data_IF_902863013362
#
_entry.id   IF_902863013362
#
_cell.length_a   1.000
_cell.length_b   1.000
_cell.length_c   1.000
_cell.angle_alpha   90.00
_cell.angle_beta   90.00
_cell.angle_gamma   90.00
#
_symmetry.space_group_name_H-M   'P 1'
#
loop_
_entity.id
_entity.type
_entity.pdbx_description
1 polymer ?
#
# COMPACT_ATOMS: atom_id res chain seq x y z
N UNK A 1 23.27 29.37 22.31
CA UNK A 1 23.58 27.96 22.69
C UNK A 1 22.40 27.21 22.13
N UNK A 2 22.46 26.88 21.15
CA UNK A 2 21.58 25.29 20.39
C UNK A 2 21.46 24.03 21.11
N UNK A 3 20.38 23.55 21.72
CA UNK A 3 20.70 22.49 22.17
C UNK A 3 20.20 21.22 21.04
N UNK A 4 20.94 20.76 19.76
CA UNK A 4 20.75 19.71 18.77
C UNK A 4 20.06 18.52 19.47
N UNK A 5 18.99 17.80 19.49
CA UNK A 5 18.81 16.88 20.18
C UNK A 5 19.35 15.92 18.97
N UNK A 6 20.26 14.97 19.48
CA UNK A 6 20.96 13.80 18.77
C UNK A 6 20.18 12.73 19.00
N UNK A 7 18.97 12.14 17.69
CA UNK A 7 18.94 10.91 18.00
C UNK A 7 19.37 9.65 17.65
N UNK A 8 19.45 9.01 19.11
CA UNK A 8 19.86 7.76 19.12
C UNK A 8 19.39 6.74 18.46
N UNK A 9 20.18 6.32 17.52
CA UNK A 9 19.94 4.90 16.52
C UNK A 9 20.14 4.15 17.59
N UNK A 10 19.21 3.20 18.31
CA UNK A 10 19.69 1.81 18.79
C UNK A 10 19.59 0.99 17.74
N UNK A 11 20.86 1.36 17.16
CA UNK A 11 21.30 -0.12 16.29
C UNK A 11 21.51 -1.50 17.26
N UNK A 12 20.56 -2.21 17.33
CA UNK A 12 20.86 -3.53 17.77
C UNK A 12 21.55 -4.14 16.61
N UNK A 13 22.73 -4.41 17.37
CA UNK A 13 23.75 -5.60 17.04
C UNK A 13 23.32 -6.94 17.60
N UNK A 14 22.74 -7.75 16.20
CA UNK A 14 22.98 -8.69 16.72
C UNK A 14 23.81 -9.67 16.59
N UNK A 15 24.47 -9.52 18.21
CA UNK A 15 25.68 -10.58 18.43
C UNK A 15 25.10 -11.48 18.98
N UNK A 16 25.32 -13.39 18.54
CA UNK A 16 25.14 -14.42 18.81
C UNK A 16 24.34 -14.42 19.94
N UNK A 17 23.03 -15.16 19.54
CA UNK A 17 22.14 -16.18 20.19
C UNK A 17 22.77 -17.51 19.26
N UNK A 18 23.26 -18.60 20.06
CA UNK A 18 23.04 -19.63 19.60
C UNK A 18 21.49 -20.25 19.56
N UNK A 19 21.76 -21.39 18.22
CA UNK A 19 20.29 -22.07 18.15
C UNK A 19 19.46 -22.60 19.09
N UNK A 20 18.55 -21.92 19.94
CA UNK A 20 17.81 -22.01 21.15
C UNK A 20 16.62 -21.40 20.51
N UNK A 21 15.75 -22.03 19.63
CA UNK A 21 14.77 -21.73 18.66
C UNK A 21 13.72 -21.30 19.98
N UNK A 22 13.43 -19.36 20.67
CA UNK A 22 12.20 -19.07 21.55
C UNK A 22 11.37 -20.07 20.55
N UNK A 23 10.54 -20.84 21.47
CA UNK A 23 9.53 -21.41 20.82
C UNK A 23 8.49 -19.95 20.64
N UNK A 24 7.97 -19.45 19.64
CA UNK A 24 6.80 -18.57 19.71
C UNK A 24 5.66 -19.12 19.90
N UNK A 25 4.71 -18.59 20.46
CA UNK A 25 3.41 -19.10 20.33
C UNK A 25 2.65 -19.26 19.30
N UNK A 26 2.76 -20.48 18.11
CA UNK A 26 1.81 -21.04 17.19
C UNK A 26 0.92 -19.91 17.06
N UNK A 27 -0.11 -20.81 18.18
CA UNK A 27 -1.54 -20.14 18.33
C UNK A 27 -2.03 -18.98 19.16
N UNK A 28 -2.47 -17.95 18.97
CA UNK A 28 -2.34 -16.69 19.99
C UNK A 28 -4.19 -17.06 19.91
N UNK A 29 -4.87 -17.56 20.30
CA UNK A 29 -6.43 -17.62 20.18
C UNK A 29 -7.07 -16.70 21.30
N UNK A 30 -7.36 -16.09 21.58
CA UNK A 30 -8.23 -15.67 22.74
C UNK A 30 -7.17 -14.89 24.03
N UNK A 31 -6.14 -15.27 23.49
CA UNK A 31 -5.01 -14.73 24.72
C UNK A 31 -4.07 -13.77 24.15
N UNK A 32 -3.29 -12.95 25.34
CA UNK A 32 -2.53 -11.94 24.66
C UNK A 32 -0.60 -12.65 25.22
N UNK A 33 -0.05 -12.56 24.12
CA UNK A 33 1.81 -13.14 24.05
C UNK A 33 2.18 -11.92 24.09
N UNK A 34 3.52 -11.62 24.23
CA UNK A 34 4.73 -10.44 24.56
C UNK A 34 5.75 -11.09 24.10
N UNK A 35 6.62 -9.97 23.31
CA UNK A 35 8.20 -10.14 23.59
C UNK A 35 8.73 -11.68 22.68
N UNK A 36 7.96 -12.32 21.54
CA UNK A 36 7.97 -13.15 21.19
C UNK A 36 8.61 -12.99 19.79
N UNK A 37 9.79 -13.74 19.10
CA UNK A 37 10.87 -13.55 18.10
C UNK A 37 10.31 -14.64 17.26
N UNK A 38 9.53 -14.22 16.17
CA UNK A 38 9.17 -15.46 14.76
C UNK A 38 9.90 -15.49 14.02
N UNK A 39 10.61 -16.27 13.65
CA UNK A 39 11.84 -16.25 12.81
C UNK A 39 11.39 -18.18 11.88
N UNK A 40 11.42 -18.17 10.85
CA UNK A 40 11.58 -19.35 9.85
C UNK A 40 12.89 -20.18 9.56
N UNK A 41 12.71 -20.85 8.16
CA UNK A 41 13.98 -20.95 7.65
C UNK A 41 13.27 -21.31 6.07
N UNK A 42 13.96 -20.68 5.28
CA UNK A 42 14.20 -20.68 3.73
C UNK A 42 13.71 -21.86 3.11
N UNK A 43 14.28 -23.10 3.34
CA UNK A 43 14.39 -24.54 3.31
C UNK A 43 13.10 -25.17 4.18
N UNK A 44 12.42 -24.44 5.26
CA UNK A 44 11.57 -25.64 5.82
C UNK A 44 10.27 -25.64 5.49
N UNK A 45 10.17 -26.87 5.32
CA UNK A 45 8.88 -27.51 4.32
C UNK A 45 7.67 -27.23 4.96
N UNK A 46 7.81 -26.18 6.56
CA UNK A 46 6.64 -25.49 6.79
C UNK A 46 6.75 -23.73 7.25
N UNK A 47 6.27 -23.02 6.52
CA UNK A 47 6.48 -21.62 7.65
C UNK A 47 6.03 -21.88 8.78
N UNK A 48 7.19 -20.77 9.29
CA UNK A 48 6.75 -20.72 10.76
C UNK A 48 5.98 -19.24 11.15
N UNK A 49 4.35 -19.95 10.96
CA UNK A 49 3.55 -18.72 11.51
C UNK A 49 3.17 -19.01 12.76
N UNK A 50 2.60 -17.57 13.44
CA UNK A 50 1.87 -16.98 14.24
C UNK A 50 0.91 -16.82 14.00
N UNK A 51 -0.51 -17.67 14.32
CA UNK A 51 -1.66 -16.91 13.99
C UNK A 51 -2.45 -16.49 15.16
N UNK A 52 -2.97 -15.66 14.90
CA UNK A 52 -3.77 -14.49 15.95
C UNK A 52 -5.24 -14.04 15.53
N UNK A 53 -5.88 -14.90 16.34
CA UNK A 53 -7.38 -14.98 16.52
C UNK A 53 -8.63 -14.77 17.59
N UNK A 54 -9.23 -15.02 17.74
CA UNK A 54 -10.55 -15.53 18.64
C UNK A 54 -10.08 -13.61 19.52
N UNK A 55 -9.92 -12.59 19.19
CA UNK A 55 -9.77 -11.51 19.79
C UNK A 55 -7.84 -11.69 20.33
N UNK A 56 -7.06 -12.38 20.09
CA UNK A 56 -5.55 -12.73 20.60
C UNK A 56 -5.03 -11.55 19.84
N UNK A 57 -3.87 -11.46 20.77
CA UNK A 57 -2.89 -9.78 21.16
C UNK A 57 -1.40 -10.57 21.12
N UNK A 58 -1.01 -9.60 20.19
CA UNK A 58 0.46 -9.63 19.71
C UNK A 58 1.25 -8.36 20.69
N UNK A 59 2.00 -8.33 21.73
CA UNK A 59 2.66 -7.20 22.28
C UNK A 59 4.51 -7.25 21.58
N UNK A 60 4.96 -5.88 21.17
CA UNK A 60 6.37 -5.88 20.92
C UNK A 60 6.97 -7.45 20.31
N UNK A 61 6.23 -8.18 19.32
CA UNK A 61 6.55 -8.99 19.15
C UNK A 61 7.69 -8.75 17.41
N UNK A 62 8.44 -9.55 17.44
CA UNK A 62 9.82 -9.46 15.96
C UNK A 62 9.64 -10.11 15.07
N UNK A 63 9.30 -9.90 13.97
CA UNK A 63 8.66 -10.95 12.41
C UNK A 63 10.28 -11.00 11.66
N UNK A 64 10.78 -12.04 11.50
CA UNK A 64 12.16 -12.01 10.86
C UNK A 64 12.38 -13.36 9.61
N UNK A 65 13.52 -12.98 9.09
CA UNK A 65 13.81 -14.39 8.57
C UNK A 65 12.81 -15.39 8.01
N UNK A 66 12.18 -15.61 7.17
CA UNK A 66 10.90 -16.23 6.84
C UNK A 66 9.67 -16.67 7.86
N UNK A 67 9.62 -16.02 8.79
CA UNK A 67 8.84 -15.72 10.31
C UNK A 67 7.69 -15.46 9.48
N UNK A 68 6.45 -15.70 10.01
CA UNK A 68 5.19 -14.72 9.70
C UNK A 68 4.43 -15.10 10.72
N UNK A 69 3.81 -13.56 11.03
CA UNK A 69 2.75 -13.27 11.81
C UNK A 69 1.17 -12.88 11.10
N UNK A 70 0.41 -13.97 11.31
CA UNK A 70 -1.19 -13.42 10.45
C UNK A 70 -2.14 -12.98 11.65
N UNK A 71 -2.91 -12.22 11.80
CA UNK A 71 -3.63 -11.43 12.54
C UNK A 71 -4.79 -11.73 11.57
N UNK A 72 -6.12 -12.68 12.22
CA UNK A 72 -6.80 -13.48 11.12
C UNK A 72 -8.05 -12.94 11.24
N UNK A 73 -9.01 -12.55 12.49
CA UNK A 73 -10.10 -11.54 12.55
C UNK A 73 -10.36 -10.15 13.04
N UNK A 74 -11.26 -9.81 13.21
CA UNK A 74 -11.55 -8.20 13.60
C UNK A 74 -11.12 -7.50 15.17
N UNK A 75 -11.44 -8.50 15.81
CA UNK A 75 -11.25 -8.54 17.32
C UNK A 75 -9.31 -8.55 17.21
N UNK A 76 -8.49 -9.58 16.47
CA UNK A 76 -7.43 -9.28 16.89
C UNK A 76 -6.12 -8.58 16.41
N UNK A 77 -5.26 -8.65 16.89
CA UNK A 77 -4.37 -7.14 17.29
C UNK A 77 -2.56 -7.65 17.48
N UNK A 78 -1.83 -6.64 16.61
CA UNK A 78 -0.65 -6.99 16.80
C UNK A 78 -0.12 -5.49 16.95
N UNK A 79 0.54 -5.24 18.16
CA UNK A 79 0.79 -4.32 18.71
C UNK A 79 2.50 -3.67 18.99
N UNK A 80 2.84 -2.75 18.42
CA UNK A 80 4.19 -2.64 18.74
C UNK A 80 5.32 -3.41 17.90
N UNK A 81 4.28 -4.10 16.76
CA UNK A 81 5.28 -5.22 15.80
C UNK A 81 6.56 -4.38 14.86
N UNK A 82 7.54 -5.26 15.01
CA UNK A 82 8.90 -4.80 14.29
C UNK A 82 8.79 -6.14 13.36
N UNK A 83 9.12 -5.59 11.80
CA UNK A 83 9.03 -6.65 10.58
C UNK A 83 10.09 -6.47 10.14
N UNK A 84 11.23 -7.20 10.41
CA UNK A 84 12.85 -7.24 9.60
C UNK A 84 12.99 -8.02 8.38
N UNK A 85 14.06 -7.71 7.60
CA UNK A 85 14.34 -9.16 6.48
C UNK A 85 13.80 -10.19 6.77
N UNK A 86 12.79 -10.13 5.58
CA UNK A 86 12.36 -11.40 5.08
C UNK A 86 11.42 -12.24 6.05
N UNK A 87 11.03 -11.22 7.22
CA UNK A 87 9.69 -11.62 8.24
C UNK A 87 8.48 -10.73 7.45
N UNK A 88 6.98 -11.53 7.82
CA UNK A 88 6.19 -11.50 7.27
C UNK A 88 4.99 -11.23 8.44
N UNK A 89 4.17 -9.91 8.08
CA UNK A 89 3.08 -9.67 8.76
C UNK A 89 1.83 -9.59 7.92
N UNK A 90 0.96 -10.13 8.26
CA UNK A 90 0.07 -10.05 7.16
C UNK A 90 -1.32 -9.78 8.30
N UNK A 91 -1.84 -9.04 7.79
CA UNK A 91 -3.36 -8.51 8.90
C UNK A 91 -4.36 -8.86 7.37
N UNK A 92 -5.49 -9.55 8.42
CA UNK A 92 -6.63 -9.81 7.42
C UNK A 92 -7.73 -8.84 7.84
N UNK A 93 -9.00 -9.41 8.82
CA UNK A 93 -9.77 -8.31 8.86
C UNK A 93 -9.44 -7.73 10.27
N UNK A 94 -8.07 -8.32 11.49
CA UNK A 94 -7.72 -7.18 12.22
C UNK A 94 -7.16 -6.15 12.53
N UNK A 95 -6.10 -5.73 12.79
CA UNK A 95 -5.68 -4.02 13.41
C UNK A 95 -3.77 -4.39 13.49
N UNK A 96 -3.48 -3.82 12.81
CA UNK A 96 -1.95 -3.44 13.10
C UNK A 96 -1.86 -1.78 14.30
N UNK A 97 -1.28 -2.04 15.26
CA UNK A 97 -1.23 -0.97 16.09
C UNK A 97 0.44 -0.53 16.33
N UNK A 98 0.54 0.49 16.17
CA UNK A 98 2.25 0.60 15.92
C UNK A 98 3.35 -0.26 15.13
N UNK A 99 3.41 -0.13 14.17
CA UNK A 99 4.25 -1.30 13.07
C UNK A 99 5.02 -0.47 12.59
N UNK A 100 6.50 -1.00 12.82
CA UNK A 100 7.61 -0.75 12.27
C UNK A 100 8.27 -1.39 11.27
N UNK A 101 8.24 -1.78 9.58
CA UNK A 101 8.64 -2.27 8.80
C UNK A 101 9.86 -1.68 8.13
N UNK A 102 11.10 -2.62 8.65
CA UNK A 102 12.13 -2.55 8.50
C UNK A 102 12.63 -2.79 7.11
N UNK A 103 14.10 -2.57 6.51
CA UNK A 103 14.39 -3.08 4.78
C UNK A 103 14.26 -4.54 4.97
N UNK A 104 13.81 -4.91 3.82
CA UNK A 104 13.44 -6.34 3.71
C UNK A 104 12.47 -7.10 4.59
N UNK A 105 11.68 -6.37 5.24
CA UNK A 105 10.60 -6.68 5.96
C UNK A 105 9.23 -6.62 4.94
N UNK A 106 8.07 -6.93 4.97
CA UNK A 106 7.03 -7.18 4.63
C UNK A 106 5.84 -6.91 5.05
N UNK A 107 5.00 -6.15 5.09
CA UNK A 107 3.82 -6.13 5.45
C UNK A 107 2.73 -5.95 4.24
N UNK A 108 1.73 -6.91 4.60
CA UNK A 108 0.13 -7.27 3.96
C UNK A 108 -1.01 -6.76 4.04
N UNK A 109 -1.88 -5.69 4.46
CA UNK A 109 -3.12 -5.10 4.80
C UNK A 109 -3.93 -5.70 3.77
N UNK A 110 -4.63 -7.04 4.08
CA UNK A 110 -5.88 -7.72 3.61
C UNK A 110 -7.14 -7.21 3.86
N UNK A 111 -8.19 -7.69 3.17
CA UNK A 111 -9.96 -7.31 3.48
C UNK A 111 -9.84 -6.78 4.76
N UNK A 112 -10.31 -5.92 5.24
CA UNK A 112 -11.46 -5.06 6.14
C UNK A 112 -10.31 -4.83 7.16
N UNK A 113 -8.51 -4.90 6.81
CA UNK A 113 -7.41 -5.06 7.67
C UNK A 113 -7.20 -3.32 8.25
N UNK A 114 -6.67 -3.13 9.24
CA UNK A 114 -7.00 -1.73 10.07
C UNK A 114 -5.77 -1.32 10.28
N UNK A 115 -5.06 0.10 10.01
CA UNK A 115 -3.77 0.28 10.82
C UNK A 115 -4.35 1.48 12.13
N UNK A 116 -4.15 1.66 13.01
CA UNK A 116 -3.96 2.39 14.66
C UNK A 116 -2.58 2.88 14.99
N UNK A 117 -2.36 3.86 15.44
CA UNK A 117 -0.95 4.33 16.07
C UNK A 117 -0.13 5.01 14.37
N UNK A 118 1.06 4.73 14.49
CA UNK A 118 2.17 4.80 13.26
C UNK A 118 2.10 3.61 12.72
N UNK A 119 2.41 3.61 11.13
CA UNK A 119 2.63 2.64 10.34
C UNK A 119 3.87 3.06 9.82
N UNK A 120 4.80 2.60 10.27
CA UNK A 120 6.74 2.95 9.39
C UNK A 120 6.59 2.36 8.48
N UNK A 121 6.92 2.94 7.34
CA UNK A 121 7.43 1.85 6.27
C UNK A 121 8.95 2.40 6.09
N UNK A 122 9.81 1.86 6.51
CA UNK A 122 11.45 2.44 6.04
C UNK A 122 11.87 2.05 4.83
N UNK A 123 12.59 2.64 4.74
CA UNK A 123 13.64 2.02 3.26
C UNK A 123 14.07 1.00 3.18
N UNK A 124 13.62 0.40 1.68
CA UNK A 124 13.88 -0.79 1.52
C UNK A 124 12.67 -1.98 2.36
N UNK A 125 11.89 -1.16 2.95
CA UNK A 125 10.90 -1.83 3.58
C UNK A 125 9.43 -1.74 2.39
N UNK A 126 8.64 -2.74 2.25
CA UNK A 126 7.25 -3.19 1.55
C UNK A 126 5.85 -3.03 2.32
N UNK A 127 4.93 -2.60 2.01
CA UNK A 127 3.75 -2.71 2.15
C UNK A 127 3.14 -3.02 0.80
N UNK A 128 1.99 -4.11 0.78
CA UNK A 128 0.72 -4.25 0.18
C UNK A 128 -0.33 -4.20 0.55
N UNK A 129 -1.18 -3.15 0.04
CA UNK A 129 -2.86 -3.12 0.43
C UNK A 129 -3.71 -3.68 -0.77
N UNK A 130 -4.77 -4.38 0.10
CA UNK A 130 -5.54 -5.34 -0.84
C UNK A 130 -7.00 -4.42 -1.23
N UNK A 131 -6.60 -3.88 -2.72
CA UNK A 131 -7.66 -3.18 -3.23
C UNK A 131 -9.23 -3.72 -3.63
N UNK A 132 -9.21 -5.33 -3.61
CA UNK A 132 -10.35 -6.33 -3.97
C UNK A 132 -10.76 -7.23 -2.74
N UNK A 133 -11.70 -7.43 -2.34
CA UNK A 133 -11.75 -8.41 -1.92
C UNK A 133 -11.71 -10.04 -2.01
N UNK A 134 -10.41 -10.38 -1.82
CA UNK A 134 -9.48 -11.33 -2.35
C UNK A 134 -10.49 -12.38 -2.33
N UNK A 135 -11.74 -12.83 -1.43
CA UNK A 135 -12.42 -14.09 -1.67
C UNK A 135 -13.51 -14.34 -2.40
N UNK A 136 -13.41 -13.31 -3.16
CA UNK A 136 -14.79 -13.41 -4.14
C UNK A 136 -14.58 -12.64 -5.58
N UNK A 137 -13.60 -12.37 -5.78
CA UNK A 137 -12.31 -12.00 -6.92
C UNK A 137 -12.62 -12.98 -8.48
N UNK A 138 -13.13 -12.57 -9.02
CA UNK A 138 -12.91 -13.55 -10.73
C UNK A 138 -12.52 -12.94 -11.74
N UNK A 139 -11.49 -12.95 -11.64
CA UNK A 139 -10.75 -12.46 -13.28
C UNK A 139 -11.16 -12.68 -14.48
N UNK A 140 -11.69 -13.52 -14.79
CA UNK A 140 -12.05 -14.55 -15.73
C UNK A 140 -13.81 -13.83 -16.30
N UNK A 141 -14.01 -12.70 -15.44
CA UNK A 141 -15.47 -12.06 -16.17
C UNK A 141 -14.36 -10.42 -16.14
N UNK A 142 -15.88 -10.00 -16.57
CA UNK A 142 -15.46 -8.73 -16.88
C UNK A 142 -16.85 -8.16 -15.49
N UNK A 143 -16.70 -8.57 -14.86
CA UNK A 143 -17.37 -7.98 -12.99
C UNK A 143 -16.55 -7.30 -12.40
N UNK A 144 -17.51 -6.48 -11.87
CA UNK A 144 -16.48 -5.58 -10.79
C UNK A 144 -16.29 -6.23 -9.49
N UNK A 145 -15.25 -6.48 -8.91
CA UNK A 145 -14.38 -7.08 -7.78
C UNK A 145 -14.92 -5.77 -6.47
N UNK A 146 -15.59 -6.83 -5.54
CA UNK A 146 -15.96 -6.08 -4.12
C UNK A 146 -14.68 -5.04 -3.40
N UNK A 147 -14.98 -4.27 -2.72
CA UNK A 147 -13.32 -3.30 -2.17
C UNK A 147 -12.99 -4.15 -0.83
N UNK A 148 -11.56 -4.47 -0.79
CA UNK A 148 -10.82 -4.67 0.25
C UNK A 148 -11.16 -3.85 1.58
N UNK A 149 -11.47 -2.47 1.27
CA UNK A 149 -11.93 -1.74 2.72
C UNK A 149 -10.79 -1.52 3.81
N UNK A 150 -9.16 -1.07 3.21
CA UNK A 150 -8.56 -0.85 4.11
C UNK A 150 -8.16 0.44 4.45
N UNK A 151 -8.10 0.59 5.93
CA UNK A 151 -7.98 2.11 6.69
C UNK A 151 -6.60 1.90 7.62
N UNK A 152 -5.90 3.50 7.14
CA UNK A 152 -4.81 3.61 7.83
C UNK A 152 -4.58 5.00 8.84
N UNK A 153 -4.58 5.01 9.95
CA UNK A 153 -4.97 5.84 11.03
C UNK A 153 -3.35 7.08 10.33
N UNK A 154 -1.89 6.65 10.56
CA UNK A 154 -1.40 7.37 10.29
C UNK A 154 0.16 6.63 9.76
N UNK A 155 0.67 7.17 8.61
CA UNK A 155 1.60 6.51 7.82
C UNK A 155 2.85 7.26 7.36
N UNK A 156 4.06 6.82 7.74
CA UNK A 156 5.09 7.33 7.36
C UNK A 156 5.71 6.36 5.87
N UNK A 157 6.20 6.71 5.18
CA UNK A 157 6.79 6.05 4.28
C UNK A 157 7.98 6.71 3.35
N UNK A 158 9.40 5.80 4.05
CA UNK A 158 10.67 5.73 3.19
C UNK A 158 10.74 4.86 2.12
N UNK A 159 9.78 3.46 2.03
CA UNK A 159 9.99 2.40 1.29
C UNK A 159 8.95 1.88 0.41
N UNK A 160 8.08 1.49 0.12
CA UNK A 160 7.13 1.00 -0.86
C UNK A 160 6.24 0.73 -0.50
N UNK A 161 4.87 1.51 -1.08
CA UNK A 161 3.55 0.69 -0.37
C UNK A 161 2.99 0.28 -2.24
N UNK A 162 2.26 -0.48 -1.81
CA UNK A 162 1.72 -0.92 -3.36
C UNK A 162 -0.03 -0.99 -2.74
N UNK A 163 -0.96 -0.48 -3.67
CA UNK A 163 -2.31 -1.03 -3.44
C UNK A 163 -2.74 -1.35 -4.74
N UNK A 164 -2.88 -3.21 -4.52
CA UNK A 164 -3.21 -3.73 -5.85
C UNK A 164 -4.17 -4.91 -5.62
N UNK A 165 -4.62 -5.47 -6.70
CA UNK A 165 -5.70 -6.52 -6.34
C UNK A 165 -4.69 -7.61 -5.74
N UNK A 166 -5.43 -8.46 -4.91
CA UNK A 166 -4.82 -9.60 -4.27
C UNK A 166 -5.81 -10.90 -4.27
N UNK A 167 -4.96 -11.86 -5.21
CA UNK A 167 -5.54 -12.61 -5.64
C UNK A 167 -5.40 -13.86 -4.85
N UNK A 168 -5.55 -15.03 -4.07
CA UNK A 168 -4.85 -15.93 -3.49
C UNK A 168 -5.20 -17.12 -4.42
N UNK A 169 -5.43 -17.24 -5.33
CA UNK A 169 -5.83 -18.57 -5.90
C UNK A 169 -5.58 -18.63 -7.58
N UNK A 170 -5.16 -18.16 -8.23
CA UNK A 170 -5.44 -18.38 -9.49
C UNK A 170 -3.42 -18.09 -10.53
N UNK A 171 -3.10 -19.42 -11.03
CA UNK A 171 -2.02 -19.18 -11.87
C UNK A 171 -2.47 -18.50 -12.81
N UNK A 172 -2.50 -17.45 -12.97
CA UNK A 172 -2.23 -16.11 -14.17
C UNK A 172 -2.39 -16.76 -15.46
N UNK A 173 -3.51 -17.02 -16.70
CA UNK A 173 -3.08 -16.94 -18.29
C UNK A 173 -4.70 -16.17 -18.19
N UNK A 174 -5.69 -16.34 -18.16
CA UNK A 174 -7.28 -16.08 -18.43
C UNK A 174 -8.13 -14.72 -17.95
N UNK A 175 -6.89 -13.92 -17.93
CA UNK A 175 -7.58 -11.99 -17.18
C UNK A 175 -8.91 -11.71 -18.60
N UNK A 176 -9.63 -11.41 -17.93
CA UNK A 176 -11.09 -10.57 -18.74
C UNK A 176 -10.41 -9.46 -19.44
N UNK A 177 -10.21 -8.97 -20.92
CA UNK A 177 -10.15 -8.00 -21.20
C UNK A 177 -10.44 -7.02 -20.28
N UNK A 178 -10.00 -5.61 -20.40
CA UNK A 178 -10.28 -4.30 -19.82
C UNK A 178 -11.60 -3.56 -20.54
N UNK A 179 -12.83 -4.11 -19.91
CA UNK A 179 -14.17 -3.58 -20.04
C UNK A 179 -14.07 -1.94 -20.91
N UNK A 180 -14.66 -0.94 -21.87
CA UNK A 180 -14.49 -0.01 -22.00
C UNK A 180 -15.56 0.76 -20.66
N UNK A 181 -16.50 -0.02 -20.20
CA UNK A 181 -17.23 0.53 -18.96
C UNK A 181 -16.32 0.65 -17.70
N UNK A 182 -16.43 2.09 -17.44
CA UNK A 182 -15.31 1.97 -15.81
C UNK A 182 -16.86 1.59 -14.73
N UNK A 183 -15.82 0.20 -13.76
CA UNK A 183 -16.38 0.05 -12.67
C UNK A 183 -15.94 1.07 -12.00
N UNK A 184 -17.08 0.71 -10.80
CA UNK A 184 -16.61 1.44 -9.25
C UNK A 184 -15.84 1.33 -8.53
N UNK A 185 -15.09 2.72 -8.50
CA UNK A 185 -13.75 2.59 -7.29
C UNK A 185 -13.25 1.99 -6.01
N UNK A 186 -12.19 1.30 -6.21
CA UNK A 186 -11.79 0.90 -5.17
C UNK A 186 -11.02 2.02 -4.00
N UNK A 187 -12.04 2.07 -3.01
CA UNK A 187 -11.97 2.87 -2.03
C UNK A 187 -10.26 2.14 -1.09
N UNK A 188 -9.24 3.49 -0.98
CA UNK A 188 -8.40 2.82 0.29
C UNK A 188 -8.38 4.63 0.99
N UNK A 189 -8.71 4.22 2.45
CA UNK A 189 -8.27 5.21 3.39
C UNK A 189 -7.17 5.40 4.23
N UNK A 190 -6.41 6.92 4.27
CA UNK A 190 -5.66 7.32 4.92
C UNK A 190 -5.51 8.13 5.53
N UNK A 191 -5.76 8.10 6.97
CA UNK A 191 -5.80 9.92 7.83
C UNK A 191 -5.04 10.77 7.56
N UNK A 192 -3.87 10.21 7.84
CA UNK A 192 -2.20 11.45 7.63
C UNK A 192 -1.51 10.10 7.14
N UNK A 193 -0.82 10.93 6.08
CA UNK A 193 0.41 10.58 5.06
C UNK A 193 1.10 11.29 4.95
N UNK A 194 2.82 10.61 5.27
CA UNK A 194 3.75 11.46 5.55
C UNK A 194 4.69 10.53 4.33
N UNK A 195 5.13 11.44 3.46
CA UNK A 195 6.08 10.54 2.20
C UNK A 195 7.47 11.14 2.46
N UNK A 196 8.25 10.52 2.45
CA UNK A 196 9.73 10.47 3.03
C UNK A 196 10.90 9.83 2.24
N UNK A 197 10.85 10.68 0.72
CA UNK A 197 11.02 10.10 -0.67
C UNK A 197 10.55 8.90 -1.00
N UNK A 198 9.35 8.17 -0.19
CA UNK A 198 8.76 6.81 -0.61
C UNK A 198 7.82 6.82 -1.63
N UNK A 199 7.80 5.50 -2.45
CA UNK A 199 6.98 5.49 -3.55
C UNK A 199 5.31 5.08 -3.03
N UNK A 200 4.73 5.16 -3.51
CA UNK A 200 3.15 4.79 -3.34
C UNK A 200 2.59 4.50 -4.64
N UNK A 201 1.98 3.10 -5.07
CA UNK A 201 1.46 2.69 -6.44
C UNK A 201 0.29 2.19 -6.76
N UNK A 202 -0.24 2.63 -6.97
CA UNK A 202 -1.68 2.64 -7.18
C UNK A 202 -2.15 1.62 -8.79
N UNK A 203 -2.29 0.36 -8.41
CA UNK A 203 -2.54 -0.64 -9.51
C UNK A 203 -4.09 -0.99 -9.49
N UNK A 204 -4.84 -0.78 -10.71
CA UNK A 204 -6.40 -0.91 -11.05
C UNK A 204 -6.38 -2.27 -11.24
N UNK A 205 -7.86 -2.03 -10.58
CA UNK A 205 -8.31 -3.94 -11.06
C UNK A 205 -8.84 -3.62 -12.34
N UNK A 206 -8.20 -4.44 -13.70
CA UNK A 206 -8.56 -4.43 -14.78
C UNK A 206 -9.54 -5.06 -15.20
N UNK A 207 -10.05 -6.29 -15.12
CA UNK A 207 -10.93 -7.49 -15.83
C UNK A 207 -12.39 -6.19 -14.91
N UNK A 208 -12.41 -6.00 -14.22
CA UNK A 208 -13.70 -5.34 -14.21
C UNK A 208 -13.39 -3.59 -14.05
N UNK A 209 -12.22 -2.84 -14.98
CA UNK A 209 -12.13 -1.53 -15.25
C UNK A 209 -12.31 -0.57 -14.01
N UNK A 210 -11.89 -1.07 -12.57
CA UNK A 210 -12.18 -0.54 -11.57
C UNK A 210 -10.66 0.13 -11.04
N UNK A 211 -10.82 1.90 -11.58
CA UNK A 211 -9.65 2.48 -11.03
C UNK A 211 -9.79 2.84 -9.23
N UNK A 212 -8.05 2.80 -8.49
CA UNK A 212 -8.64 2.98 -7.28
C UNK A 212 -8.98 4.79 -6.46
N UNK A 213 -9.14 4.91 -5.53
CA UNK A 213 -9.31 6.01 -5.40
C UNK A 213 -8.73 6.19 -3.75
N UNK A 214 -7.81 6.88 -3.65
CA UNK A 214 -6.90 6.83 -2.11
C UNK A 214 -7.53 8.35 -1.92
N UNK A 215 -8.19 8.10 -0.53
CA UNK A 215 -8.77 9.10 0.31
C UNK A 215 -8.03 9.38 1.16
N UNK A 216 -7.03 10.84 1.20
CA UNK A 216 -6.19 10.87 2.37
C UNK A 216 -6.84 12.67 3.04
N UNK A 217 -6.58 12.17 4.41
CA UNK A 217 -7.10 13.63 5.22
C UNK A 217 -5.92 15.12 5.10
N UNK A 218 -4.76 14.45 5.61
CA UNK A 218 -3.53 15.10 5.19
C UNK A 218 -2.43 14.84 4.37
N UNK A 219 -1.68 14.86 4.11
CA UNK A 219 -0.66 15.03 3.22
C UNK A 219 0.41 15.66 3.66
N UNK A 220 1.74 15.35 3.75
CA UNK A 220 2.83 16.44 4.18
C UNK A 220 4.03 15.41 3.12
N UNK A 221 5.31 16.18 3.05
CA UNK A 221 6.79 15.38 2.78
C UNK A 221 7.25 15.78 1.69
N UNK A 222 7.90 14.22 1.06
CA UNK A 222 8.68 14.52 0.02
C UNK A 222 8.18 13.32 -0.59
N UNK A 223 7.85 12.85 -2.14
CA UNK A 223 7.87 11.09 -2.52
C UNK A 223 6.94 11.08 -4.03
N UNK A 224 7.05 9.84 -4.26
CA UNK A 224 6.33 9.24 -5.34
C UNK A 224 5.02 9.07 -5.28
N UNK A 225 4.18 8.80 -6.51
CA UNK A 225 2.70 8.33 -6.69
C UNK A 225 2.77 8.33 -8.16
N UNK A 226 2.78 6.44 -8.25
CA UNK A 226 2.86 5.27 -9.40
C UNK A 226 0.78 5.90 -9.65
N UNK A 227 0.59 5.86 -10.75
CA UNK A 227 -1.07 5.88 -11.06
C UNK A 227 -1.20 5.21 -12.45
N UNK A 228 -2.71 4.72 -12.91
CA UNK A 228 -3.14 3.99 -13.86
C UNK A 228 -4.23 4.70 -14.81
N UNK A 229 -4.12 5.26 -16.21
CA UNK A 229 -5.31 5.67 -16.29
C UNK A 229 -5.48 4.67 -17.75
N UNK A 230 -6.78 5.07 -18.49
CA UNK A 230 -7.24 5.12 -19.32
C UNK A 230 -8.03 6.09 -20.08
N UNK A 231 -6.80 7.08 -20.74
CA UNK A 231 -7.78 8.58 -21.09
C UNK A 231 -8.44 8.63 -22.04
N UNK A 232 -8.87 7.30 -22.70
CA UNK A 232 -9.93 7.38 -24.24
C UNK A 232 -10.87 6.45 -23.13
N UNK A 233 -10.97 6.19 -22.47
CA UNK A 233 -12.46 6.33 -21.76
C UNK A 233 -12.40 6.83 -20.42
N UNK A 234 -11.73 8.02 -20.05
CA UNK A 234 -11.94 9.18 -19.25
C UNK A 234 -11.72 8.41 -17.80
N UNK A 235 -10.70 7.26 -17.84
CA UNK A 235 -10.95 6.89 -16.61
C UNK A 235 -9.15 6.54 -16.05
N UNK A 236 -9.10 7.00 -14.66
CA UNK A 236 -7.79 6.52 -13.96
C UNK A 236 -8.20 6.83 -12.70
N UNK A 237 -7.10 6.21 -11.69
CA UNK A 237 -6.55 6.42 -10.40
C UNK A 237 -6.72 8.09 -9.78
N UNK A 238 -7.59 8.01 -8.58
CA UNK A 238 -7.85 9.38 -8.38
C UNK A 238 -7.47 9.57 -7.00
N UNK A 239 -6.17 10.58 -6.63
CA UNK A 239 -6.09 10.86 -5.44
C UNK A 239 -6.64 12.07 -4.57
N UNK A 240 -7.26 11.77 -3.78
CA UNK A 240 -8.12 13.11 -2.79
C UNK A 240 -7.69 13.29 -1.89
N UNK A 241 -7.07 14.55 -1.65
CA UNK A 241 -6.57 15.07 0.12
C UNK A 241 -7.54 15.95 0.52
N UNK A 242 -8.64 15.68 1.20
CA UNK A 242 -10.03 16.33 1.86
C UNK A 242 -9.80 17.72 3.29
N UNK A 243 -8.09 17.33 3.62
CA UNK A 243 -7.68 19.17 3.95
C UNK A 243 -6.34 19.28 3.38
N UNK A 244 -5.69 18.91 4.34
CA UNK A 244 -4.29 20.03 3.77
C UNK A 244 -2.87 19.19 2.97
N UNK A 245 -3.09 19.52 1.48
CA UNK A 245 -1.83 18.85 0.75
C UNK A 245 -0.61 20.05 1.22
N UNK A 246 0.89 19.46 2.09
CA UNK A 246 2.02 20.48 1.72
C UNK A 246 3.53 19.57 1.26
N UNK A 247 4.58 20.24 0.86
CA UNK A 247 5.24 20.15 0.22
C UNK A 247 5.54 19.38 -1.11
N UNK A 248 6.49 18.36 -1.52
CA UNK A 248 6.73 18.33 -2.84
C UNK A 248 6.35 16.68 -3.71
N UNK A 249 5.86 16.66 -4.40
CA UNK A 249 5.59 15.08 -4.68
C UNK A 249 5.57 14.50 -6.58
N UNK A 250 5.90 13.80 -6.94
CA UNK A 250 6.14 13.35 -8.35
C UNK A 250 4.87 12.44 -8.54
N UNK A 251 4.45 12.38 -9.85
CA UNK A 251 3.75 11.81 -10.55
C UNK A 251 3.82 10.66 -11.30
N UNK A 252 4.03 9.52 -11.31
CA UNK A 252 4.57 8.40 -12.55
C UNK A 252 2.78 8.27 -13.24
N UNK A 253 2.46 8.12 -14.39
CA UNK A 253 1.28 7.63 -14.58
C UNK A 253 1.49 6.63 -15.96
N UNK A 254 1.06 5.74 -16.08
CA UNK A 254 1.10 4.60 -16.93
C UNK A 254 -0.30 4.45 -17.72
N UNK A 255 -0.46 4.95 -18.46
CA UNK A 255 -1.83 4.94 -19.72
C UNK A 255 -2.10 3.42 -20.44
N UNK A 256 -2.88 2.96 -20.72
CA UNK A 256 -3.34 1.77 -21.05
C UNK A 256 -2.77 1.90 -22.69
N UNK A 257 -2.63 3.27 -23.27
CA UNK A 257 -2.16 3.18 -24.50
C UNK A 257 -2.82 3.48 -25.81
N UNK A 258 -4.55 3.47 -25.25
CA UNK A 258 -5.54 3.40 -25.88
C UNK A 258 -5.95 4.68 -26.18
N UNK A 259 -6.09 5.07 -27.69
CA UNK A 259 -5.86 6.37 -28.16
C UNK A 259 -7.39 6.98 -27.97
N UNK A 260 -6.96 8.54 -27.01
CA UNK A 260 -8.45 9.13 -26.69
C UNK A 260 -8.69 10.07 -27.82
N UNK A 261 -10.03 10.08 -28.34
CA UNK A 261 -11.06 10.48 -29.21
C UNK A 261 -11.39 11.74 -28.71
N UNK A 262 -11.00 12.27 -27.36
CA UNK A 262 -10.99 13.85 -27.20
C UNK A 262 -10.12 14.59 -26.38
N UNK A 263 -9.61 15.70 -26.40
CA UNK A 263 -8.69 16.41 -25.22
C UNK A 263 -9.25 16.65 -24.08
N UNK A 264 -9.94 15.91 -23.49
CA UNK A 264 -10.67 16.10 -22.45
C UNK A 264 -9.92 16.10 -21.04
N UNK A 265 -9.14 16.73 -20.24
CA UNK A 265 -8.62 16.41 -19.33
C UNK A 265 -8.71 15.28 -18.23
N UNK A 266 -8.01 14.73 -17.67
CA UNK A 266 -8.67 13.77 -16.86
C UNK A 266 -7.69 14.47 -15.17
N UNK A 267 -8.69 14.71 -14.12
CA UNK A 267 -8.08 15.19 -13.03
C UNK A 267 -7.60 13.99 -11.66
N UNK A 268 -6.32 13.87 -11.97
CA UNK A 268 -6.31 12.37 -10.93
C UNK A 268 -6.02 12.43 -9.58
N UNK A 269 -5.37 13.87 -9.05
CA UNK A 269 -5.40 14.52 -8.20
C UNK A 269 -5.88 15.93 -7.68
N UNK A 270 -7.11 15.85 -6.94
CA UNK A 270 -7.36 17.33 -5.88
C UNK A 270 -7.18 16.96 -4.44
N UNK A 271 -6.92 18.20 -3.94
CA UNK A 271 -6.61 18.85 -2.30
C UNK A 271 -7.39 19.67 -2.47
N UNK A 272 -7.83 19.83 -1.37
CA UNK A 272 -8.95 20.83 -0.62
C UNK A 272 -8.23 22.08 -0.64
N UNK A 273 -6.86 21.86 -0.26
CA UNK A 273 -6.02 23.53 0.54
C UNK A 273 -4.67 23.19 0.79
N UNK A 274 -3.88 23.79 0.48
CA UNK A 274 -2.19 23.62 1.16
C UNK A 274 -1.24 24.07 0.54
N UNK A 275 -0.11 23.67 0.00
CA UNK A 275 0.88 24.56 -0.71
C UNK A 275 2.13 23.33 -1.53
N UNK A 276 1.43 22.24 -1.48
CA UNK A 276 1.49 21.26 -2.00
C UNK A 276 2.03 21.42 -3.76
N UNK A 277 3.33 20.92 -4.27
CA UNK A 277 3.19 21.01 -5.47
C UNK A 277 3.57 19.64 -6.39
N UNK A 278 3.12 19.07 -7.14
CA UNK A 278 2.94 18.15 -8.10
C UNK A 278 3.38 18.05 -9.62
N UNK A 279 4.15 17.48 -9.62
CA UNK A 279 5.15 17.04 -11.36
C UNK A 279 5.06 15.43 -11.59
N UNK A 280 4.88 16.00 -12.90
CA UNK A 280 4.82 14.61 -13.81
C UNK A 280 6.40 14.27 -13.81
N UNK A 281 6.07 12.60 -13.92
CA UNK A 281 7.77 12.03 -14.00
C UNK A 281 7.94 11.32 -15.18
N UNK A 282 7.17 11.28 -15.46
CA UNK A 282 6.64 10.33 -17.37
C UNK A 282 8.06 11.74 -17.92
N UNK A 283 8.71 10.81 -18.60
CA UNK A 283 9.84 11.10 -19.61
C UNK A 283 8.99 13.00 -20.39
N UNK A 284 9.86 14.00 -20.63
CA UNK A 284 9.28 14.64 -21.23
C UNK A 284 8.05 15.80 -20.67
N UNK A 285 7.46 14.88 -19.02
CA UNK A 285 6.62 15.94 -18.38
C UNK A 285 4.95 15.18 -19.54
N UNK A 286 4.99 14.50 -20.48
CA UNK A 286 4.02 13.92 -20.94
C UNK A 286 3.71 12.24 -20.81
N UNK A 287 2.75 11.96 -20.86
CA UNK A 287 1.87 10.63 -20.94
C UNK A 287 1.85 10.02 -22.34
N UNK A 288 2.55 8.96 -22.64
CA UNK A 288 2.46 8.07 -23.82
C UNK A 288 1.26 7.75 -24.20
N UNK A 289 0.85 7.96 -25.17
CA UNK A 289 -0.86 7.80 -25.81
C UNK A 289 -0.44 7.00 -26.61
N UNK A 290 0.84 6.49 -27.10
CA UNK A 290 0.39 5.79 -28.05
C UNK A 290 0.99 6.06 -29.65
N UNK A 291 1.04 5.24 -30.81
CA UNK A 291 1.66 5.74 -32.19
C UNK A 291 0.98 6.64 -32.54
N UNK A 292 1.28 8.00 -32.79
CA UNK A 292 0.76 9.48 -33.11
C UNK A 292 0.56 9.26 -34.98
N UNK A 293 -0.71 9.12 -35.49
CA UNK A 293 -1.24 9.86 -36.42
C UNK A 293 -1.36 11.15 -36.50
N UNK A 294 -0.44 12.54 -37.02
CA UNK A 294 -0.54 13.71 -37.17
C UNK A 294 -1.67 14.69 -36.93
N UNK A 295 -1.67 15.05 -35.62
CA UNK A 295 -1.43 16.71 -35.33
C UNK A 295 -2.65 16.80 -34.02
N UNK A 296 -1.13 17.42 -33.18
CA UNK A 296 -1.54 18.68 -32.00
C UNK A 296 -2.30 17.49 -31.14
N UNK A 297 -1.80 17.28 -29.68
CA UNK A 297 -1.78 18.05 -28.68
C UNK A 297 -1.94 16.79 -28.04
N UNK A 298 0.03 17.11 -27.32
CA UNK A 298 0.18 16.18 -25.94
C UNK A 298 0.56 17.54 -24.92
N UNK A 299 -0.44 18.08 -24.63
CA UNK A 299 -0.12 18.92 -23.29
C UNK A 299 -1.81 18.45 -22.40
N UNK A 300 -0.70 17.93 -21.12
CA UNK A 300 -1.47 17.46 -19.94
C UNK A 300 -2.74 17.24 -20.06
N UNK A 301 -2.97 15.99 -20.55
CA UNK A 301 -4.32 15.44 -20.17
C UNK A 301 -4.30 15.05 -18.79
N UNK A 302 -3.20 15.38 -17.68
CA UNK A 302 -3.30 15.07 -16.54
C UNK A 302 -3.59 15.95 -15.58
N UNK A 303 -4.38 16.59 -14.63
CA UNK A 303 -4.37 17.55 -13.57
C UNK A 303 -4.22 16.87 -12.34
N UNK A 304 -3.54 17.96 -11.66
CA UNK A 304 -3.58 18.03 -10.28
C UNK A 304 -3.91 19.21 -9.88
N UNK A 305 -4.70 19.89 -9.10
CA UNK A 305 -6.02 20.67 -8.42
C UNK A 305 -5.59 20.87 -7.26
N UNK A 306 -5.52 22.02 -6.71
CA UNK A 306 -5.61 22.76 -5.23
C UNK A 306 -6.50 23.57 -5.45
N UNK A 307 -7.65 23.33 -4.19
CA UNK A 307 -8.62 23.91 -3.63
C UNK A 307 -7.94 25.05 -2.99
N UNK A 308 -8.26 26.72 -3.29
CA UNK A 308 -8.01 27.72 -2.95
C UNK A 308 -8.55 28.24 -1.32
#
# INVERSE_FOLDING_TARGET
MEKTLLAYIIGASFLGFSANSLAFTKNVHGITVSNEIVTGMQSATLANIQGVSGGGIVNNNVVSDYGQISIEDADSRANNTIVNQNGLLIIYEGIANNTQVNAGGSLYMELDGRSSGYLNIVRGGTMHISNTDYRLVDVTTNDPADPGNVSIENMNVAGVVTIEPTWLYSPREDFAPTPSTVGPSLITKINNLVLQDGYIDLIAYGPGAQPNRLEINNLSGQGNFGITTQLADNMGDFIHIANKATGQFGLMVNDSGKEPQTTSPLTVIHANSGDASFSLLNTNNAVDLGVISTNCIALSLVKAQIGI
#
